data_IF_270005948140
#
_entry.id   IF_270005948140
#
_cell.length_a   1.000
_cell.length_b   1.000
_cell.length_c   1.000
_cell.angle_alpha   90.00
_cell.angle_beta   90.00
_cell.angle_gamma   90.00
#
_symmetry.space_group_name_H-M   'P 1'
#
loop_
_entity.id
_entity.type
_entity.pdbx_description
1 polymer ?
#
# COMPACT_ATOMS: atom_id res chain seq x y z
N UNK A 1 -10.11 13.33 -20.23
CA UNK A 1 -10.73 14.92 -19.12
C UNK A 1 -10.33 16.28 -20.43
N UNK A 2 -11.15 16.72 -20.88
CA UNK A 2 -10.98 18.30 -21.10
C UNK A 2 -9.48 18.64 -20.69
N UNK A 3 -8.77 19.76 -21.42
CA UNK A 3 -7.15 20.47 -21.54
C UNK A 3 -8.03 21.41 -20.64
N UNK A 4 -9.42 22.24 -20.31
CA UNK A 4 -10.08 23.64 -19.87
C UNK A 4 -10.52 23.19 -18.39
N UNK A 5 -10.06 23.66 -17.51
CA UNK A 5 -10.14 23.45 -15.85
C UNK A 5 -11.37 23.81 -15.90
N UNK A 6 -12.30 24.63 -16.32
CA UNK A 6 -13.73 25.18 -15.92
C UNK A 6 -14.64 24.02 -16.46
N UNK A 7 -14.78 23.19 -17.50
CA UNK A 7 -15.44 22.06 -18.42
C UNK A 7 -14.60 21.18 -17.16
N UNK A 8 -13.42 20.53 -16.68
CA UNK A 8 -13.29 19.70 -15.75
C UNK A 8 -13.91 19.36 -14.28
N UNK A 9 -14.04 20.78 -13.89
CA UNK A 9 -15.09 21.17 -13.04
C UNK A 9 -16.33 20.77 -12.57
N UNK A 10 -16.91 21.15 -13.82
CA UNK A 10 -17.92 21.67 -14.36
C UNK A 10 -18.65 19.90 -14.72
N UNK A 11 -17.75 18.98 -14.84
CA UNK A 11 -18.41 17.61 -15.15
C UNK A 11 -18.02 16.60 -13.74
N UNK A 12 -17.37 17.33 -12.78
CA UNK A 12 -17.10 16.70 -11.67
C UNK A 12 -18.31 17.13 -11.06
N UNK A 13 -18.56 18.25 -10.68
CA UNK A 13 -19.62 18.60 -9.69
C UNK A 13 -21.21 17.97 -10.82
N UNK A 14 -21.29 17.74 -11.40
CA UNK A 14 -22.31 17.00 -12.12
C UNK A 14 -22.48 15.44 -12.31
N UNK A 15 -21.28 14.86 -11.72
CA UNK A 15 -21.20 13.03 -11.47
C UNK A 15 -22.36 12.69 -11.19
N UNK A 16 -23.02 11.80 -11.60
CA UNK A 16 -23.93 10.86 -11.59
C UNK A 16 -24.90 11.89 -11.52
N UNK A 17 -25.30 12.65 -12.05
CA UNK A 17 -26.31 13.47 -12.36
C UNK A 17 -26.87 13.35 -14.32
N UNK A 18 -25.52 14.23 -14.76
CA UNK A 18 -25.58 14.29 -16.42
C UNK A 18 -24.48 13.88 -16.77
N UNK A 19 -23.46 13.43 -16.47
CA UNK A 19 -22.28 12.54 -16.40
C UNK A 19 -22.24 11.52 -15.52
N UNK A 20 -21.71 10.30 -16.41
CA UNK A 20 -20.93 9.33 -15.56
C UNK A 20 -20.15 8.45 -16.33
N UNK A 21 -19.15 8.39 -15.09
CA UNK A 21 -17.68 7.75 -15.43
C UNK A 21 -18.28 6.42 -16.66
N UNK A 22 -17.62 6.77 -17.74
CA UNK A 22 -17.24 5.41 -18.65
C UNK A 22 -16.18 5.33 -18.87
N UNK A 23 -15.86 4.02 -19.28
CA UNK A 23 -14.42 3.32 -19.38
C UNK A 23 -14.54 2.97 -20.87
N UNK A 24 -13.38 3.55 -21.67
CA UNK A 24 -13.41 2.58 -23.05
C UNK A 24 -13.55 1.01 -22.96
N UNK A 25 -14.22 0.26 -24.49
CA UNK A 25 -13.98 -0.97 -24.62
C UNK A 25 -12.66 -1.91 -24.48
N UNK A 26 -11.64 -0.75 -24.81
CA UNK A 26 -9.95 -1.22 -24.32
C UNK A 26 -9.84 -1.32 -23.52
N UNK A 27 -10.13 -0.73 -22.82
CA UNK A 27 -9.28 -0.25 -21.00
C UNK A 27 -10.49 -1.60 -20.37
N UNK A 28 -11.52 -1.81 -20.78
CA UNK A 28 -12.01 -2.94 -20.07
C UNK A 28 -11.29 -4.11 -20.11
N UNK A 29 -11.47 -4.33 -21.70
CA UNK A 29 -10.71 -5.46 -22.19
C UNK A 29 -9.26 -5.86 -21.72
N UNK A 30 -8.51 -5.27 -21.08
CA UNK A 30 -7.35 -4.65 -20.33
C UNK A 30 -7.27 -4.64 -18.81
N UNK A 31 -8.33 -4.24 -18.26
CA UNK A 31 -8.44 -4.63 -17.07
C UNK A 31 -9.06 -5.35 -16.44
N UNK A 32 -10.03 -6.10 -17.26
CA UNK A 32 -11.07 -6.45 -16.73
C UNK A 32 -12.58 -5.93 -16.88
N UNK A 33 -13.20 -7.03 -17.68
CA UNK A 33 -14.81 -6.46 -18.58
C UNK A 33 -15.77 -6.53 -17.13
N UNK A 34 -15.50 -7.21 -15.45
CA UNK A 34 -16.40 -7.46 -14.63
C UNK A 34 -15.63 -6.49 -13.46
N UNK A 35 -14.85 -5.86 -13.28
CA UNK A 35 -13.97 -5.42 -12.64
C UNK A 35 -14.71 -4.23 -11.68
N UNK A 36 -14.16 -3.39 -10.98
CA UNK A 36 -14.13 -2.17 -10.38
C UNK A 36 -14.60 -1.15 -11.79
N UNK A 37 -13.71 -0.74 -12.75
CA UNK A 37 -13.96 -0.02 -13.70
C UNK A 37 -15.33 -0.73 -14.48
N UNK A 38 -16.09 -1.69 -14.61
CA UNK A 38 -17.16 -2.36 -15.49
C UNK A 38 -18.33 -0.99 -14.51
N UNK A 39 -18.40 -1.04 -13.60
CA UNK A 39 -19.25 -0.97 -12.44
C UNK A 39 -19.82 1.08 -12.35
N UNK A 40 -20.87 1.22 -12.09
CA UNK A 40 -20.65 2.81 -11.76
C UNK A 40 -21.87 2.83 -10.58
N UNK A 41 -22.11 4.12 -10.05
CA UNK A 41 -22.78 4.38 -8.79
C UNK A 41 -23.00 2.91 -7.69
N UNK A 42 -23.84 2.77 -6.94
CA UNK A 42 -23.94 2.21 -5.36
C UNK A 42 -23.37 0.59 -5.72
N UNK A 43 -23.15 0.27 -7.01
CA UNK A 43 -22.02 -0.92 -7.42
C UNK A 43 -20.54 -0.98 -7.33
N UNK A 44 -20.03 0.34 -8.06
CA UNK A 44 -18.66 0.72 -7.99
C UNK A 44 -18.39 1.71 -6.39
N UNK A 45 -19.45 2.41 -5.77
CA UNK A 45 -19.11 2.39 -4.23
C UNK A 45 -18.89 1.71 -3.59
N UNK A 46 -19.56 0.66 -3.19
CA UNK A 46 -19.35 -1.20 -2.92
C UNK A 46 -17.92 -1.53 -2.70
N UNK A 47 -17.74 -1.82 -4.10
CA UNK A 47 -16.15 -2.32 -4.80
C UNK A 47 -14.97 -1.35 -4.04
N UNK A 48 -15.54 -0.25 -4.08
CA UNK A 48 -14.35 1.20 -3.99
C UNK A 48 -14.33 0.97 -2.91
N UNK A 49 -15.10 0.81 -1.67
CA UNK A 49 -15.18 1.23 -0.01
C UNK A 49 -14.30 -0.30 0.67
N UNK A 50 -14.34 -1.50 -0.56
CA UNK A 50 -14.03 -2.83 -0.08
C UNK A 50 -11.91 -2.35 -0.19
N UNK A 51 -11.88 -1.67 -1.62
CA UNK A 51 -10.34 -1.55 -1.90
C UNK A 51 -9.98 -0.25 -0.49
N UNK A 52 -10.59 0.41 -0.34
CA UNK A 52 -10.50 1.39 0.59
C UNK A 52 -10.26 0.98 1.93
N UNK A 53 -10.72 -0.07 2.34
CA UNK A 53 -10.71 -1.28 3.72
C UNK A 53 -9.15 -1.43 3.32
N UNK A 54 -8.53 -1.66 2.87
CA UNK A 54 -7.12 -2.13 2.22
C UNK A 54 -6.03 -0.91 2.34
N UNK A 55 -6.27 0.04 1.55
CA UNK A 55 -5.38 0.51 1.13
C UNK A 55 -6.01 2.04 1.68
N UNK A 56 -6.80 2.19 2.07
CA UNK A 56 -7.51 3.77 2.91
C UNK A 56 -6.69 4.30 4.07
N UNK A 57 -6.75 5.18 4.45
CA UNK A 57 -6.08 6.23 5.46
C UNK A 57 -5.36 5.53 6.57
N UNK A 58 -6.39 4.67 6.99
CA UNK A 58 -6.33 4.01 8.23
C UNK A 58 -5.29 3.09 8.11
N UNK A 59 -5.31 2.27 6.93
CA UNK A 59 -4.27 0.83 7.03
C UNK A 59 -3.20 1.51 6.42
N UNK A 60 -2.82 2.16 5.65
CA UNK A 60 -1.77 3.17 5.04
C UNK A 60 -1.11 3.30 6.59
N UNK A 61 -1.81 4.14 7.66
CA UNK A 61 -1.34 4.59 8.61
C UNK A 61 -0.55 3.71 9.69
N UNK A 62 -1.42 2.47 9.71
CA UNK A 62 -1.17 1.24 10.55
C UNK A 62 0.10 0.28 10.07
N UNK A 63 -0.28 -0.09 8.87
CA UNK A 63 0.69 -1.15 8.31
C UNK A 63 1.43 -0.62 6.74
N UNK A 64 0.56 -0.23 6.01
CA UNK A 64 1.46 -0.12 4.70
C UNK A 64 2.73 0.54 5.00
N UNK A 65 2.69 2.03 5.26
CA UNK A 65 3.95 2.18 5.45
C UNK A 65 5.12 1.51 6.10
N UNK A 66 4.85 0.90 7.22
CA UNK A 66 6.06 0.12 7.59
C UNK A 66 6.34 -1.07 6.55
N UNK A 67 5.72 -1.62 6.31
CA UNK A 67 5.61 -2.70 4.86
C UNK A 67 6.45 -2.01 3.88
N UNK A 68 6.20 -0.99 3.09
CA UNK A 68 6.52 -0.03 2.67
C UNK A 68 8.07 0.32 3.13
N UNK A 69 8.23 0.52 3.89
CA UNK A 69 9.80 0.84 4.27
C UNK A 69 10.78 -0.28 4.77
N UNK A 70 10.33 -1.19 4.84
CA UNK A 70 10.77 -2.46 4.94
C UNK A 70 11.38 -3.12 3.54
N UNK A 71 10.66 -3.02 2.42
CA UNK A 71 10.61 -3.59 1.26
C UNK A 71 11.34 -2.52 0.50
N UNK A 72 11.39 -1.72 0.33
CA UNK A 72 12.23 -0.20 0.10
C UNK A 72 13.58 -0.41 0.93
N UNK A 73 13.97 -0.73 2.02
CA UNK A 73 14.93 -0.89 2.75
C UNK A 73 15.62 -2.30 1.60
N UNK A 74 15.02 -3.42 2.16
CA UNK A 74 15.83 -4.36 1.03
C UNK A 74 16.15 -4.25 -0.51
N UNK A 75 15.14 -3.80 -1.22
CA UNK A 75 15.62 -3.71 -2.76
C UNK A 75 16.75 -2.38 -2.31
N UNK A 76 16.70 -1.58 -1.74
CA UNK A 76 18.11 -0.73 -1.56
C UNK A 76 19.02 -0.80 -1.20
N UNK A 77 19.48 -2.15 -0.36
CA UNK A 77 20.36 -2.95 0.11
C UNK A 77 21.10 -3.51 -1.15
N UNK A 78 20.42 -4.38 -1.71
CA UNK A 78 20.57 -5.22 -3.23
C UNK A 78 21.13 -4.57 -4.34
N UNK A 79 20.50 -2.92 -4.66
CA UNK A 79 20.63 -2.24 -5.62
C UNK A 79 22.29 -1.26 -5.35
N UNK A 80 22.40 -0.99 -4.00
CA UNK A 80 23.68 -0.91 -3.40
C UNK A 80 24.97 -1.55 -3.76
N UNK A 81 24.44 -3.47 -3.89
CA UNK A 81 25.51 -4.76 -3.79
C UNK A 81 26.13 -4.42 -5.23
N UNK A 82 25.31 -3.53 -6.28
CA UNK A 82 24.94 -3.92 -7.55
C UNK A 82 25.93 -2.71 -8.61
N UNK A 83 26.64 -2.91 -9.56
CA UNK A 83 27.62 -1.85 -10.03
C UNK A 83 26.82 -1.30 -11.03
N UNK A 84 25.10 -1.53 -11.54
CA UNK A 84 24.61 -0.60 -12.38
C UNK A 84 23.43 -0.96 -11.94
N UNK A 85 22.41 -0.22 -11.87
CA UNK A 85 20.89 -0.36 -12.00
C UNK A 85 20.05 -0.17 -13.11
N UNK A 86 19.19 -0.63 -13.44
CA UNK A 86 18.19 0.00 -14.87
C UNK A 86 16.78 0.36 -13.44
N UNK A 87 17.16 1.58 -13.23
CA UNK A 87 16.04 2.02 -12.20
C UNK A 87 14.37 1.78 -12.31
N UNK A 88 14.42 1.73 -13.71
CA UNK A 88 12.47 1.90 -14.06
C UNK A 88 12.32 0.29 -13.50
N UNK A 89 12.98 -0.72 -14.32
CA UNK A 89 13.15 -2.35 -13.91
C UNK A 89 13.31 -2.53 -12.29
N UNK A 90 14.31 -1.68 -11.54
CA UNK A 90 14.21 -2.20 -10.41
C UNK A 90 12.86 -1.17 -9.52
N UNK A 91 12.40 0.06 -9.79
CA UNK A 91 11.13 0.43 -9.38
C UNK A 91 10.49 -0.67 -9.45
N UNK A 92 9.64 -0.65 -10.35
CA UNK A 92 8.66 -2.36 -10.70
C UNK A 92 8.85 -3.18 -10.23
N UNK A 93 10.10 -4.00 -9.87
CA UNK A 93 9.94 -4.85 -8.56
C UNK A 93 9.36 -4.80 -7.61
N UNK A 94 10.44 -3.47 -7.60
CA UNK A 94 10.32 -3.49 -5.97
C UNK A 94 8.37 -3.04 -5.16
N UNK A 95 8.04 -2.59 -6.14
CA UNK A 95 6.30 -2.25 -6.80
C UNK A 95 5.72 -3.04 -6.68
N UNK A 96 6.01 -3.81 -7.69
CA UNK A 96 5.13 -5.20 -7.82
C UNK A 96 5.07 -5.99 -6.64
N UNK A 97 6.51 -6.51 -6.37
CA UNK A 97 6.51 -7.29 -4.77
C UNK A 97 5.58 -6.44 -3.75
N UNK A 98 5.56 -5.50 -3.28
CA UNK A 98 5.16 -4.64 -2.38
C UNK A 98 3.36 -5.28 -2.87
N UNK A 99 3.02 -4.70 -3.64
CA UNK A 99 1.57 -4.78 -4.20
C UNK A 99 1.37 -6.31 -4.21
N UNK A 100 1.99 -7.28 -4.57
CA UNK A 100 1.64 -8.73 -5.25
C UNK A 100 1.38 -9.10 -3.53
N UNK A 101 2.26 -8.84 -2.88
CA UNK A 101 2.39 -9.32 -1.29
C UNK A 101 1.58 -8.60 0.05
N UNK A 102 1.07 -7.56 -0.66
CA UNK A 102 -0.26 -7.00 0.24
C UNK A 102 -1.71 -7.58 -0.24
N UNK A 103 -2.30 -8.25 -1.73
CA UNK A 103 -2.98 -8.23 -2.59
C UNK A 103 -3.13 -9.90 -2.18
N UNK A 104 -2.16 -10.68 -2.31
CA UNK A 104 -2.29 -11.99 -2.58
C UNK A 104 -1.62 -13.06 -1.69
N UNK A 105 -0.46 -12.13 -0.63
CA UNK A 105 0.34 -13.12 0.63
C UNK A 105 1.45 -13.20 0.07
N UNK A 106 2.01 -13.34 -1.14
CA UNK A 106 3.10 -13.86 -1.57
C UNK A 106 4.02 -13.30 -2.87
N UNK A 107 4.80 -13.46 -3.51
CA UNK A 107 6.10 -12.92 -4.57
C UNK A 107 5.58 -13.86 -5.82
N UNK A 108 5.41 -12.85 -6.65
CA UNK A 108 4.73 -13.01 -8.36
C UNK A 108 5.48 -12.84 -9.63
N UNK A 109 4.47 -12.91 -10.63
CA UNK A 109 5.62 -12.52 -12.04
C UNK A 109 4.52 -11.70 -12.56
N UNK A 110 5.67 -10.65 -13.68
CA UNK A 110 4.92 -9.69 -14.04
C UNK A 110 3.84 -10.08 -15.56
N UNK A 111 3.19 -9.60 -15.69
CA UNK A 111 2.45 -9.04 -16.97
C UNK A 111 0.65 -10.17 -17.22
N UNK A 112 -0.20 -9.20 -18.10
CA UNK A 112 -1.45 -10.30 -17.61
C UNK A 112 -2.09 -11.66 -17.59
N UNK A 113 -1.38 -12.42 -18.42
CA UNK A 113 -1.83 -13.85 -18.65
C UNK A 113 -0.65 -14.23 -17.29
N UNK A 114 -0.04 -14.04 -16.49
CA UNK A 114 1.22 -15.11 -15.69
C UNK A 114 0.36 -14.27 -14.60
N UNK A 115 -0.31 -13.33 -14.28
CA UNK A 115 -0.83 -12.50 -12.54
C UNK A 115 -2.37 -13.11 -12.95
N UNK A 116 -2.88 -13.51 -13.91
CA UNK A 116 -4.16 -14.04 -14.14
C UNK A 116 -4.24 -15.67 -13.75
N UNK A 117 -2.87 -16.25 -14.03
CA UNK A 117 -2.69 -17.53 -13.43
C UNK A 117 -2.22 -17.54 -12.02
N UNK A 118 -1.61 -16.66 -11.96
CA UNK A 118 -1.44 -16.28 -10.26
C UNK A 118 -2.39 -16.28 -9.62
N UNK A 119 -3.47 -15.48 -9.65
CA UNK A 119 -4.53 -14.95 -9.20
C UNK A 119 -5.29 -16.35 -9.10
N UNK A 120 -5.79 -16.59 -10.18
CA UNK A 120 -6.77 -18.44 -9.89
C UNK A 120 -5.62 -19.31 -9.37
N UNK A 121 -4.39 -19.53 -9.53
CA UNK A 121 -4.00 -20.84 -8.70
C UNK A 121 -3.88 -20.22 -7.43
N UNK A 122 -4.17 -18.97 -6.59
CA UNK A 122 -4.18 -18.47 -5.33
C UNK A 122 -5.58 -18.68 -4.63
N UNK A 123 -6.03 -18.48 -5.66
CA UNK A 123 -8.15 -18.63 -5.49
C UNK A 123 -8.20 -20.28 -4.62
N UNK A 124 -7.52 -21.05 -5.72
CA UNK A 124 -8.01 -22.42 -5.69
C UNK A 124 -7.11 -23.13 -4.87
N UNK A 125 -5.97 -22.61 -4.38
CA UNK A 125 -5.25 -23.07 -3.42
C UNK A 125 -6.05 -22.58 -1.59
N UNK A 126 -6.15 -21.46 -1.85
CA UNK A 126 -7.01 -21.47 -0.65
C UNK A 126 -8.06 -21.96 -0.35
N UNK A 127 -9.39 -22.33 -1.32
CA UNK A 127 -10.58 -23.08 -0.97
C UNK A 127 -10.19 -24.05 -1.14
N UNK A 128 -9.00 -25.10 -1.26
CA UNK A 128 -8.24 -26.37 -0.95
C UNK A 128 -7.85 -26.11 0.33
N UNK A 129 -7.41 -25.72 0.79
CA UNK A 129 -6.48 -26.02 2.03
C UNK A 129 -6.82 -24.41 3.23
N UNK A 130 -8.29 -24.77 3.98
CA UNK A 130 -8.66 -24.27 4.80
C UNK A 130 -7.69 -22.57 5.15
N UNK A 131 -6.02 -22.53 4.52
CA UNK A 131 -5.22 -21.33 4.84
C UNK A 131 -6.51 -19.77 5.02
N UNK A 132 -6.42 -19.33 6.07
CA UNK A 132 -6.50 -17.83 6.51
C UNK A 132 -5.58 -17.17 6.28
N UNK A 133 -5.18 -16.42 5.07
CA UNK A 133 -4.37 -15.37 5.22
C UNK A 133 -5.09 -14.47 6.00
N UNK A 134 -4.50 -13.08 6.18
CA UNK A 134 -5.31 -11.63 6.30
C UNK A 134 -5.27 -10.80 4.99
N UNK A 135 -4.91 -11.32 4.02
CA UNK A 135 -4.90 -10.21 3.10
C UNK A 135 -6.15 -9.91 2.33
N UNK A 136 -5.69 -8.94 1.29
CA UNK A 136 -7.07 -8.72 0.63
C UNK A 136 -7.47 -9.60 -0.31
N UNK A 137 -7.08 -10.94 -0.66
CA UNK A 137 -8.54 -11.53 -1.05
C UNK A 137 -9.13 -12.37 -0.26
N UNK A 138 -8.25 -12.74 0.91
CA UNK A 138 -9.25 -13.06 1.80
C UNK A 138 -10.53 -12.44 2.45
N UNK A 139 -10.44 -10.95 2.56
CA UNK A 139 -11.40 -10.44 2.34
C UNK A 139 -12.61 -10.04 1.15
N UNK A 140 -11.78 -10.25 0.25
CA UNK A 140 -12.50 -10.96 -1.38
C UNK A 140 -13.63 -12.15 -1.42
N UNK A 141 -12.93 -13.16 -0.67
CA UNK A 141 -13.11 -14.32 -0.71
C UNK A 141 -14.69 -14.35 0.39
N UNK A 142 -14.49 -13.67 1.25
CA UNK A 142 -15.58 -13.62 2.79
C UNK A 142 -17.12 -12.85 1.93
N UNK A 143 -16.48 -11.98 0.85
CA UNK A 143 -17.52 -11.51 0.03
C UNK A 143 -18.09 -12.43 -1.10
N UNK A 144 -17.33 -12.94 -1.71
CA UNK A 144 -17.97 -14.00 -2.77
C UNK A 144 -19.00 -15.17 -1.83
N UNK A 145 -18.50 -15.28 -0.86
CA UNK A 145 -19.16 -16.22 0.46
C UNK A 145 -20.54 -15.64 0.92
N UNK A 146 -20.86 -14.46 0.68
CA UNK A 146 -22.58 -13.71 1.25
C UNK A 146 -23.08 -13.19 0.05
N UNK A 147 -24.56 -14.02 -0.31
CA UNK A 147 -25.15 -14.08 -1.25
C UNK A 147 -25.71 -12.20 -1.27
N UNK A 148 -25.68 -11.47 -0.42
CA UNK A 148 -26.43 -10.28 -0.31
C UNK A 148 -25.44 -9.25 -0.94
N UNK A 149 -23.91 -9.87 -1.47
CA UNK A 149 -22.91 -8.89 -1.64
C UNK A 149 -23.41 -9.17 -3.76
N UNK A 150 -22.53 -8.44 -4.10
CA UNK A 150 -22.17 -8.30 -6.02
C UNK A 150 -20.96 -9.11 -6.16
N UNK A 151 -20.29 -9.57 -5.31
CA UNK A 151 -18.99 -10.29 -5.43
C UNK A 151 -18.87 -11.54 -5.92
N UNK A 152 -18.56 -11.47 -7.54
CA UNK A 152 -18.07 -12.99 -8.08
C UNK A 152 -16.38 -13.04 -7.96
N UNK A 153 -16.49 -14.19 -8.39
CA UNK A 153 -15.32 -14.74 -8.78
C UNK A 153 -14.51 -13.95 -9.89
N UNK A 154 -15.41 -13.41 -10.57
CA UNK A 154 -14.80 -13.33 -12.03
C UNK A 154 -14.41 -11.26 -11.32
N UNK A 155 -15.30 -10.89 -11.07
CA UNK A 155 -15.15 -9.41 -10.24
C UNK A 155 -13.75 -9.32 -9.56
N UNK A 156 -13.94 -10.67 -8.54
CA UNK A 156 -12.38 -10.52 -7.51
C UNK A 156 -11.46 -10.75 -8.56
N UNK A 157 -11.49 -10.98 -9.74
CA UNK A 157 -9.97 -11.60 -10.23
C UNK A 157 -10.21 -10.35 -11.49
N UNK A 158 -10.73 -9.66 -11.52
CA UNK A 158 -10.55 -8.20 -12.69
C UNK A 158 -10.01 -7.18 -11.45
N UNK A 159 -11.06 -7.45 -10.04
CA UNK A 159 -10.46 -6.06 -9.28
C UNK A 159 -8.69 -6.10 -8.98
N UNK A 160 -8.59 -7.43 -8.20
CA UNK A 160 -7.05 -8.20 -7.70
C UNK A 160 -6.40 -7.69 -9.37
N UNK A 161 -6.52 -7.95 -10.83
CA UNK A 161 -5.15 -7.31 -11.76
C UNK A 161 -5.00 -6.03 -11.71
N UNK A 162 -6.42 -5.61 -11.50
CA UNK A 162 -6.36 -3.98 -11.62
C UNK A 162 -6.10 -3.23 -10.80
N UNK A 163 -5.89 -3.57 -9.64
CA UNK A 163 -5.00 -2.90 -8.81
C UNK A 163 -3.37 -3.36 -8.83
N UNK A 164 -2.97 -4.62 -9.08
CA UNK A 164 -2.23 -5.02 -9.30
C UNK A 164 -1.24 -4.37 -11.03
N UNK A 165 -1.65 -3.81 -11.27
CA UNK A 165 -1.40 -3.15 -13.04
C UNK A 165 -1.54 -2.01 -12.43
N UNK A 166 -2.44 -1.47 -11.91
CA UNK A 166 -2.20 -0.02 -11.74
C UNK A 166 -1.61 0.76 -10.83
N UNK A 167 -1.22 -0.18 -9.79
CA UNK A 167 -0.13 0.08 -9.11
C UNK A 167 1.20 0.45 -8.85
N UNK A 168 1.63 -0.60 -9.82
CA UNK A 168 3.00 -1.00 -10.22
C UNK A 168 3.59 -0.20 -11.52
N UNK A 169 1.95 0.32 -12.38
CA UNK A 169 3.07 1.06 -13.59
C UNK A 169 3.37 2.61 -12.93
N UNK A 170 1.85 3.00 -12.21
CA UNK A 170 2.12 4.33 -11.81
C UNK A 170 3.02 4.81 -11.02
N UNK A 171 3.15 4.16 -10.19
CA UNK A 171 4.28 4.24 -8.81
C UNK A 171 5.43 4.38 -9.64
N UNK A 172 5.86 2.87 -9.97
CA UNK A 172 7.60 2.58 -10.81
C UNK A 172 7.59 3.79 -11.52
N UNK A 173 6.98 4.64 -12.45
CA UNK A 173 6.92 5.87 -12.94
C UNK A 173 7.47 6.93 -12.78
N UNK A 174 6.54 6.91 -11.54
CA UNK A 174 6.47 7.92 -10.88
C UNK A 174 7.44 8.21 -9.67
N UNK A 175 8.55 6.96 -9.37
CA UNK A 175 10.07 7.01 -8.59
C UNK A 175 10.57 7.36 -9.76
N UNK A 176 10.64 6.22 -10.64
CA UNK A 176 11.51 6.32 -11.54
C UNK A 176 11.59 8.04 -12.35
N UNK A 177 10.76 8.68 -12.70
CA UNK A 177 10.49 9.82 -12.93
C UNK A 177 11.58 10.89 -11.92
N UNK A 178 10.89 10.85 -10.80
CA UNK A 178 11.19 11.74 -9.47
C UNK A 178 13.00 11.97 -9.03
N UNK A 179 13.32 10.30 -9.69
CA UNK A 179 14.69 9.94 -9.23
C UNK A 179 15.66 10.46 -10.80
N UNK A 180 14.77 10.75 -11.71
CA UNK A 180 15.51 11.17 -12.81
C UNK A 180 15.46 12.45 -12.64
N UNK A 181 14.71 13.30 -12.29
CA UNK A 181 14.75 15.18 -12.10
C UNK A 181 15.39 15.44 -10.88
N UNK A 182 15.50 14.51 -10.21
CA UNK A 182 16.94 14.79 -8.78
C UNK A 182 17.76 14.65 -9.27
N UNK A 183 17.67 13.84 -10.39
CA UNK A 183 19.67 14.00 -10.89
C UNK A 183 19.83 14.49 -11.54
N UNK A 184 19.23 15.32 -12.66
CA UNK A 184 18.79 16.63 -13.38
C UNK A 184 19.51 18.02 -12.71
N UNK A 185 18.84 17.90 -11.03
CA UNK A 185 18.63 18.99 -10.19
C UNK A 185 19.20 18.97 -8.98
N UNK A 186 20.91 18.97 -8.72
CA UNK A 186 21.86 18.56 -7.76
C UNK A 186 21.69 19.64 -6.88
N UNK A 187 21.12 20.74 -7.13
CA UNK A 187 20.98 22.03 -5.93
C UNK A 187 19.14 21.38 -5.16
N UNK A 188 18.44 21.09 -5.78
CA UNK A 188 17.24 20.49 -4.98
C UNK A 188 17.75 19.38 -4.86
N UNK A 189 18.43 18.47 -4.67
CA UNK A 189 18.95 17.19 -4.22
C UNK A 189 19.32 17.31 -3.32
N UNK A 190 20.31 18.34 -3.11
CA UNK A 190 21.46 19.03 -1.80
C UNK A 190 20.24 19.43 -0.80
N UNK A 191 19.17 20.55 -1.16
CA UNK A 191 18.27 20.70 -0.34
C UNK A 191 17.57 19.84 0.10
N UNK A 192 16.54 19.03 -0.17
CA UNK A 192 16.31 17.59 0.53
C UNK A 192 16.92 16.88 0.96
N UNK A 193 18.17 16.42 0.97
CA UNK A 193 19.23 16.07 2.16
C UNK A 193 19.54 16.60 3.20
N UNK A 194 19.27 18.09 3.17
CA UNK A 194 19.55 19.08 4.85
C UNK A 194 18.59 18.91 5.22
N UNK A 195 17.24 19.16 4.34
CA UNK A 195 16.16 18.82 5.02
C UNK A 195 15.35 17.93 5.80
N UNK A 196 15.96 16.47 5.24
CA UNK A 196 15.67 14.98 5.81
C UNK A 196 16.95 15.19 7.40
N UNK A 197 18.02 15.71 7.11
CA UNK A 197 18.50 15.69 8.23
C UNK A 197 18.00 16.63 9.34
N UNK A 198 18.14 17.47 9.05
CA UNK A 198 17.35 18.51 10.26
C UNK A 198 15.81 18.02 10.98
N UNK A 199 15.23 17.93 9.58
CA UNK A 199 13.80 16.53 10.62
C UNK A 199 14.38 15.45 11.41
N UNK A 200 15.65 14.21 11.00
CA UNK A 200 15.91 13.28 12.35
C UNK A 200 16.35 14.23 13.50
N UNK A 201 16.99 15.19 13.19
CA UNK A 201 17.79 15.92 14.57
C UNK A 201 16.89 16.35 15.16
N UNK A 202 15.53 17.18 14.57
CA UNK A 202 14.87 17.84 15.62
C UNK A 202 13.63 16.37 15.90
N UNK A 203 13.36 15.20 15.60
CA UNK A 203 12.33 13.89 15.96
C UNK A 203 13.38 13.33 17.29
N UNK A 204 14.89 13.21 16.97
CA UNK A 204 15.65 12.99 17.96
C UNK A 204 15.66 13.91 19.09
N UNK A 205 15.77 14.95 19.35
CA UNK A 205 15.73 16.43 20.33
C UNK A 205 14.58 16.15 20.84
N UNK A 206 13.54 16.20 20.43
CA UNK A 206 12.19 16.08 20.65
C UNK A 206 11.72 15.03 21.75
N UNK A 207 12.44 13.11 21.30
CA UNK A 207 12.27 12.69 22.23
C UNK A 207 12.86 12.64 23.31
N UNK A 208 14.08 13.09 22.93
CA UNK A 208 14.96 13.08 24.08
C UNK A 208 14.28 14.00 25.29
N UNK A 209 13.53 15.10 25.12
CA UNK A 209 12.92 16.05 25.91
C UNK A 209 11.61 15.58 26.21
N UNK A 210 10.82 14.90 25.60
CA UNK A 210 9.96 13.75 26.29
C UNK A 210 10.37 12.61 27.22
N UNK A 211 11.33 12.48 27.01
CA UNK A 211 12.06 11.10 28.00
C UNK A 211 12.45 12.00 29.01
N UNK A 212 13.31 12.96 29.26
CA UNK A 212 13.32 13.41 30.44
C UNK A 212 12.36 14.44 30.64
N UNK A 213 11.23 15.23 30.36
CA UNK A 213 10.12 15.53 30.62
C UNK A 213 9.20 14.30 31.62
N UNK A 214 9.33 12.92 30.98
CA UNK A 214 8.45 12.32 31.43
C UNK A 214 9.25 11.90 32.90
N UNK A 215 10.89 11.62 33.09
CA UNK A 215 11.93 11.31 33.91
C UNK A 215 11.59 12.54 35.04
N UNK A 216 11.53 13.57 34.62
CA UNK A 216 10.92 14.89 35.66
C UNK A 216 9.46 15.01 36.26
N UNK A 217 8.46 14.35 35.62
CA UNK A 217 7.34 14.12 35.91
C UNK A 217 6.55 12.97 36.65
N UNK A 218 7.69 12.24 36.65
CA UNK A 218 7.32 10.35 37.44
C UNK A 218 7.78 10.70 38.80
N UNK A 219 6.42 10.70 39.75
CA UNK A 219 5.95 10.00 40.61
C UNK A 219 7.22 8.67 40.99
N UNK A 220 7.58 8.63 42.35
CA UNK A 220 8.06 7.37 42.30
C UNK A 220 7.11 6.15 42.70
N UNK A 221 7.11 5.15 41.78
CA UNK A 221 6.67 3.91 42.24
C UNK A 221 7.60 3.15 42.97
N UNK A 222 7.48 3.35 44.17
CA UNK A 222 8.04 2.64 44.77
C UNK A 222 8.61 0.57 44.71
N UNK A 223 9.00 0.21 44.11
CA UNK A 223 9.04 -1.54 43.84
C UNK A 223 10.35 -2.20 43.81
N UNK A 224 11.38 -1.06 43.47
CA UNK A 224 12.48 -1.40 43.33
C UNK A 224 13.69 -0.72 44.45
N UNK A 225 13.20 -1.34 45.64
CA UNK A 225 14.43 -0.87 46.68
C UNK A 225 14.86 -2.52 47.34
N UNK A 226 16.79 -2.75 46.64
CA UNK A 226 16.89 -3.81 47.05
C UNK A 226 17.40 -4.27 48.76
N UNK A 227 16.74 -3.14 49.09
CA UNK A 227 17.70 -3.48 50.72
C UNK A 227 16.07 -3.90 51.22
N UNK A 228 15.21 -4.53 50.87
CA UNK A 228 14.03 -4.97 52.01
C UNK A 228 13.67 -6.81 52.06
N UNK A 229 15.11 -7.02 51.36
CA UNK A 229 15.11 -8.57 51.16
C UNK A 229 15.95 -9.48 52.32
N UNK A 230 16.29 -8.59 53.00
CA UNK A 230 17.07 -9.65 54.52
C UNK A 230 16.20 -9.25 56.05
N UNK A 231 14.72 -9.63 55.84
CA UNK A 231 13.92 -9.73 57.41
C UNK A 231 12.94 -10.50 57.33
N UNK A 232 13.23 -11.76 56.41
CA UNK A 232 12.19 -13.07 56.60
C UNK A 232 13.13 -13.94 55.98
N UNK A 233 13.97 -14.54 56.70
CA UNK A 233 13.83 -16.41 57.40
C UNK A 233 14.39 -16.58 58.84
N UNK A 234 13.21 -17.52 59.19
CA UNK A 234 13.12 -18.09 60.10
C UNK A 234 12.57 -18.22 60.69
N UNK A 235 11.37 -19.51 60.36
CA UNK A 235 10.86 -20.36 61.01
C UNK A 235 10.78 -21.90 60.01
#
# INVERSE_FOLDING_TARGET
MSTDEEVNQYIFQQEGKIFQAWNTESALRIAGEQGLLAHAGNSHKYLRDLVLNVIGPQHLKTELLHEMDTVTRKHLSLWTASHEVDVKTAMETMVFELVTKKLLGFEGGKGREKAMRMIRSTINARRSNSSNGHDFLDELMREIEDEKTIMTQEIAEDMLFLLLFAAFETTSTTITLALHFLHQHPYVLQHLKKRQLVSQDTMSYNLKLSALQTLRNGEPNNIWNPLNKRQHGLK
#
